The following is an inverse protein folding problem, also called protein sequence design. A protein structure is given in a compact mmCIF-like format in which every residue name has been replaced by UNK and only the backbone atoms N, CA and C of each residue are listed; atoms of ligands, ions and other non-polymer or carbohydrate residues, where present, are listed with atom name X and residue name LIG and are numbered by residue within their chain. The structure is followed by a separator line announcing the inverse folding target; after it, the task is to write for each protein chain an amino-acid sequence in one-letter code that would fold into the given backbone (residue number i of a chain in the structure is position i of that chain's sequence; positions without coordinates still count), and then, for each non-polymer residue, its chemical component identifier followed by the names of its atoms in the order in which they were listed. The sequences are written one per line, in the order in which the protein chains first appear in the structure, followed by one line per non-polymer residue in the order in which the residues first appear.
data_IF_277781243245
#
_entry.id   IF_277781243245
#
_cell.length_a   1.000
_cell.length_b   1.000
_cell.length_c   1.000
_cell.angle_alpha   90.00
_cell.angle_beta   90.00
_cell.angle_gamma   90.00
#
_symmetry.space_group_name_H-M   'P 1'
#
loop_
_entity.id
_entity.type
_entity.pdbx_description
1 polymer ?
#
# COMPACT_ATOMS: atom_id res chain seq x y z
N UNK A 1 -35.56 -14.65 21.43
CA UNK A 1 -36.69 -13.30 21.47
C UNK A 1 -36.49 -12.69 20.37
N UNK A 2 -36.68 -11.97 19.56
CA UNK A 2 -36.77 -11.44 18.46
C UNK A 2 -35.10 -10.83 17.75
N UNK A 3 -34.85 -11.56 16.61
CA UNK A 3 -33.76 -10.94 15.44
C UNK A 3 -34.35 -9.65 15.23
N UNK A 4 -33.32 -8.69 14.93
CA UNK A 4 -33.46 -7.26 14.53
C UNK A 4 -32.69 -6.83 13.23
N UNK A 5 -32.85 -8.08 12.03
CA UNK A 5 -31.99 -7.10 10.97
C UNK A 5 -31.64 -6.24 10.78
N UNK A 6 -31.19 -5.07 10.54
CA UNK A 6 -30.87 -3.76 10.33
C UNK A 6 -30.32 -4.49 8.88
N UNK A 7 -31.34 -3.65 8.04
CA UNK A 7 -31.47 -3.35 6.85
C UNK A 7 -30.29 -2.21 6.46
N UNK A 8 -29.31 -1.84 5.73
CA UNK A 8 -28.90 -0.79 5.12
C UNK A 8 -29.41 -0.06 4.37
N UNK A 9 -30.41 0.80 4.77
CA UNK A 9 -31.19 1.50 3.85
C UNK A 9 -30.67 2.37 3.09
N UNK A 10 -30.34 2.48 1.57
CA UNK A 10 -29.95 3.50 0.82
C UNK A 10 -30.91 4.69 0.53
N UNK A 11 -30.28 5.68 1.20
CA UNK A 11 -31.05 7.02 1.20
C UNK A 11 -30.65 7.97 -0.27
N UNK A 12 -31.84 7.24 -1.16
CA UNK A 12 -31.91 8.43 -2.18
C UNK A 12 -32.46 9.52 -1.85
N UNK A 13 -32.01 10.65 -1.98
CA UNK A 13 -31.69 12.12 -1.40
C UNK A 13 -32.29 12.75 -2.80
N UNK A 14 -33.88 12.53 -3.28
CA UNK A 14 -33.85 13.53 -4.24
C UNK A 14 -34.08 14.76 -3.84
N UNK A 15 -33.02 15.41 -4.61
CA UNK A 15 -32.96 17.11 -4.37
C UNK A 15 -34.04 17.78 -5.63
N UNK A 16 -35.18 18.25 -5.22
CA UNK A 16 -35.96 18.85 -5.65
C UNK A 16 -36.06 20.37 -5.97
N UNK A 17 -35.05 20.92 -6.88
CA UNK A 17 -34.78 22.22 -6.95
C UNK A 17 -36.25 22.54 -7.52
N UNK A 18 -37.31 23.80 -6.69
CA UNK A 18 -38.05 24.88 -6.79
C UNK A 18 -37.67 25.95 -7.64
N UNK A 19 -37.69 26.21 -8.86
CA UNK A 19 -37.78 27.31 -9.25
C UNK A 19 -39.17 27.41 -10.38
N UNK A 20 -39.91 28.62 -9.66
CA UNK A 20 -41.10 29.77 -9.92
C UNK A 20 -40.51 29.99 -11.11
N UNK A 21 -41.03 30.39 -12.23
CA UNK A 21 -41.82 31.18 -12.98
C UNK A 21 -42.52 30.69 -14.26
N UNK A 22 -43.78 31.25 -13.99
CA UNK A 22 -45.23 31.50 -15.20
C UNK A 22 -45.09 30.72 -16.14
N UNK A 23 -46.16 30.44 -16.67
CA UNK A 23 -47.28 30.03 -17.67
C UNK A 23 -46.76 30.86 -18.84
N UNK A 24 -47.25 29.43 -20.00
CA UNK A 24 -48.32 29.92 -20.75
C UNK A 24 -48.39 28.31 -21.63
N UNK A 25 -49.88 28.30 -21.68
CA UNK A 25 -50.00 26.83 -22.47
C UNK A 25 -50.47 26.80 -24.26
N UNK A 26 -49.73 26.48 -24.44
CA UNK A 26 -49.58 26.46 -25.89
C UNK A 26 -49.43 24.70 -26.78
N UNK A 27 -50.81 23.92 -26.74
CA UNK A 27 -50.64 22.84 -28.19
C UNK A 27 -49.93 22.77 -28.77
N UNK A 28 -49.48 21.43 -29.05
CA UNK A 28 -48.74 21.30 -30.15
C UNK A 28 -47.89 19.19 -30.55
N UNK A 29 -48.79 18.59 -30.73
CA UNK A 29 -48.45 17.27 -31.01
C UNK A 29 -47.25 16.88 -31.71
N UNK A 30 -46.57 15.92 -31.12
CA UNK A 30 -45.70 14.55 -31.76
C UNK A 30 -44.62 14.64 -32.17
N UNK A 31 -43.70 14.28 -31.73
CA UNK A 31 -42.80 13.34 -32.06
C UNK A 31 -41.68 13.18 -31.04
N UNK A 32 -41.25 12.03 -30.50
CA UNK A 32 -40.47 11.80 -29.59
C UNK A 32 -39.12 11.91 -30.18
N UNK A 33 -38.73 13.06 -29.10
CA UNK A 33 -37.42 13.38 -28.95
C UNK A 33 -37.36 13.51 -27.52
N UNK A 34 -36.92 12.43 -27.02
CA UNK A 34 -36.10 12.90 -25.15
C UNK A 34 -35.56 13.80 -24.91
N UNK A 35 -35.97 15.16 -24.97
CA UNK A 35 -35.87 16.38 -24.29
C UNK A 35 -35.74 16.21 -22.59
N UNK A 36 -34.95 15.05 -21.82
CA UNK A 36 -34.76 15.18 -21.03
C UNK A 36 -32.95 15.37 -20.67
N UNK A 37 -32.72 15.92 -19.67
CA UNK A 37 -31.46 16.52 -19.54
C UNK A 37 -30.32 15.22 -19.35
N UNK A 38 -29.68 14.96 -19.89
CA UNK A 38 -28.33 13.77 -19.76
C UNK A 38 -28.12 14.12 -18.33
N UNK A 39 -28.29 12.77 -17.95
CA UNK A 39 -27.54 13.15 -16.32
C UNK A 39 -26.99 11.93 -16.42
N UNK A 40 -25.34 11.94 -15.48
CA UNK A 40 -24.42 10.86 -15.00
C UNK A 40 -24.65 10.72 -13.52
N UNK A 41 -24.74 9.43 -13.68
CA UNK A 41 -24.99 9.30 -11.84
C UNK A 41 -24.24 8.09 -10.57
N UNK A 42 -23.06 7.49 -11.96
CA UNK A 42 -22.04 6.68 -11.02
C UNK A 42 -21.31 6.05 -12.44
N UNK A 43 -20.34 5.41 -12.23
CA UNK A 43 -19.52 4.64 -13.00
C UNK A 43 -19.30 3.38 -12.11
N UNK A 44 -18.99 2.34 -12.73
CA UNK A 44 -19.34 0.69 -12.60
C UNK A 44 -17.80 0.45 -11.63
N UNK A 45 -17.10 1.45 -12.08
CA UNK A 45 -15.40 1.51 -11.46
C UNK A 45 -14.72 2.89 -11.52
N UNK A 46 -14.12 2.77 -10.40
CA UNK A 46 -13.01 4.20 -10.40
C UNK A 46 -11.66 4.16 -10.95
N UNK A 47 -11.51 3.21 -10.93
CA UNK A 47 -10.28 3.41 -12.00
C UNK A 47 -10.56 1.80 -12.86
N UNK A 48 -9.95 1.66 -14.03
CA UNK A 48 -9.35 0.67 -14.70
C UNK A 48 -7.92 0.52 -15.49
N UNK A 49 -7.50 -0.58 -16.17
CA UNK A 49 -6.56 -0.77 -17.04
C UNK A 49 -7.13 -0.14 -18.48
N UNK A 50 -5.67 -0.04 -19.59
CA UNK A 50 -6.21 0.80 -20.65
C UNK A 50 -6.98 -0.65 -21.36
N UNK A 51 -7.63 -0.70 -22.24
CA UNK A 51 -8.76 -1.55 -22.70
C UNK A 51 -9.56 -2.17 -21.85
N UNK A 52 -9.96 -2.10 -20.56
CA UNK A 52 -10.57 -2.27 -19.55
C UNK A 52 -12.17 -2.30 -20.02
N UNK A 53 -13.60 -2.85 -19.85
CA UNK A 53 -14.57 -2.33 -20.07
C UNK A 53 -15.20 -1.57 -19.03
N UNK A 54 -15.85 -0.35 -18.93
CA UNK A 54 -16.29 0.31 -17.87
C UNK A 54 -17.94 0.83 -18.39
N UNK A 55 -18.66 0.75 -17.34
CA UNK A 55 -20.28 0.87 -17.54
C UNK A 55 -20.37 2.46 -16.70
N UNK A 56 -21.24 3.72 -17.66
CA UNK A 56 -21.20 4.99 -17.24
C UNK A 56 -22.75 4.62 -16.87
N UNK A 57 -23.40 4.91 -16.11
CA UNK A 57 -24.57 4.86 -15.28
C UNK A 57 -25.20 6.12 -15.34
N UNK A 58 -26.29 6.31 -15.84
CA UNK A 58 -27.17 7.75 -15.90
C UNK A 58 -28.84 7.64 -16.16
N UNK A 59 -28.95 8.98 -17.11
CA UNK A 59 -29.99 8.65 -17.53
C UNK A 59 -29.61 9.63 -18.98
N UNK A 60 -31.24 9.62 -19.50
CA UNK A 60 -31.10 10.08 -21.24
C UNK A 60 -29.98 10.02 -22.02
N UNK A 61 -28.84 8.37 -22.03
CA UNK A 61 -27.91 8.58 -22.76
C UNK A 61 -28.89 8.50 -24.45
N UNK A 62 -27.99 9.17 -25.58
CA UNK A 62 -28.60 9.05 -26.81
C UNK A 62 -28.26 7.64 -27.44
N UNK A 63 -28.52 7.66 -28.91
CA UNK A 63 -28.50 6.42 -29.52
C UNK A 63 -26.54 6.25 -29.89
N UNK A 64 -25.84 5.35 -29.47
CA UNK A 64 -24.33 4.81 -29.28
C UNK A 64 -23.40 5.85 -30.36
N UNK A 65 -24.28 6.30 -31.63
CA UNK A 65 -23.66 7.05 -32.55
C UNK A 65 -23.88 8.16 -32.47
N UNK A 66 -24.27 8.82 -31.63
CA UNK A 66 -24.67 10.10 -31.34
C UNK A 66 -24.01 10.55 -29.97
N UNK A 67 -23.13 9.20 -29.51
CA UNK A 67 -22.41 9.42 -28.20
C UNK A 67 -20.36 9.85 -28.66
N UNK A 68 -19.87 10.59 -27.59
CA UNK A 68 -18.43 10.54 -27.94
C UNK A 68 -17.98 10.81 -26.86
N UNK A 69 -17.13 9.97 -25.96
CA UNK A 69 -16.23 10.10 -24.92
C UNK A 69 -14.99 10.09 -25.30
N UNK A 70 -14.54 11.34 -24.40
CA UNK A 70 -13.01 11.36 -24.38
C UNK A 70 -12.21 11.24 -23.05
N UNK A 71 -11.26 11.13 -22.48
CA UNK A 71 -10.31 10.96 -21.76
C UNK A 71 -8.93 12.19 -21.82
N UNK A 72 -9.02 12.55 -21.09
CA UNK A 72 -8.13 14.21 -22.06
C UNK A 72 -8.56 14.40 -23.47
N UNK A 73 -7.50 14.02 -24.48
CA UNK A 73 -7.15 14.21 -25.95
C UNK A 73 -7.44 12.87 -26.52
N UNK A 74 -7.54 12.15 -25.79
CA UNK A 74 -7.65 10.30 -26.49
C UNK A 74 -9.48 9.79 -26.52
N UNK A 75 -9.70 9.54 -27.54
CA UNK A 75 -11.43 9.15 -27.71
C UNK A 75 -11.69 7.91 -26.77
N UNK A 76 -12.14 7.27 -26.30
CA UNK A 76 -12.43 5.72 -25.44
C UNK A 76 -13.92 5.36 -26.84
N UNK A 77 -13.29 4.04 -27.05
CA UNK A 77 -14.20 3.05 -27.73
C UNK A 77 -15.89 2.96 -26.74
N UNK A 78 -16.79 3.68 -27.65
CA UNK A 78 -17.94 3.22 -26.63
C UNK A 78 -18.50 1.65 -27.48
N UNK A 79 -18.70 0.88 -26.59
CA UNK A 79 -19.43 -0.55 -27.39
C UNK A 79 -20.74 -0.75 -27.15
N UNK A 80 -21.61 -0.10 -26.67
CA UNK A 80 -22.96 0.04 -26.38
C UNK A 80 -23.42 1.11 -25.77
N UNK A 81 -25.07 1.09 -26.16
CA UNK A 81 -25.82 1.99 -24.94
C UNK A 81 -27.37 1.83 -24.92
N UNK A 82 -27.29 0.86 -23.51
CA UNK A 82 -29.08 0.12 -23.19
C UNK A 82 -30.01 1.16 -23.43
N UNK A 83 -30.78 0.26 -24.40
CA UNK A 83 -32.42 0.61 -24.93
C UNK A 83 -32.92 1.60 -24.27
N UNK A 84 -32.80 1.55 -23.05
CA UNK A 84 -33.60 2.35 -21.91
C UNK A 84 -32.75 4.12 -21.87
N UNK A 85 -31.50 3.88 -22.49
CA UNK A 85 -30.93 5.15 -22.29
C UNK A 85 -30.45 5.19 -20.53
N UNK A 86 -29.98 4.36 -20.12
CA UNK A 86 -29.58 3.93 -18.85
C UNK A 86 -28.19 4.08 -18.42
N UNK A 87 -27.63 3.49 -19.35
CA UNK A 87 -26.21 2.78 -19.13
C UNK A 87 -25.29 3.09 -20.37
N UNK A 88 -24.03 3.38 -20.64
CA UNK A 88 -23.18 3.44 -21.71
C UNK A 88 -22.03 2.94 -21.29
N UNK A 89 -21.58 1.89 -22.04
CA UNK A 89 -20.39 0.76 -22.18
C UNK A 89 -19.87 1.36 -22.90
N UNK A 90 -18.16 1.66 -22.27
CA UNK A 90 -16.88 2.09 -23.22
C UNK A 90 -15.78 1.52 -22.81
N UNK A 91 -14.36 1.27 -23.77
CA UNK A 91 -13.48 0.87 -23.18
C UNK A 91 -12.53 1.95 -22.82
N UNK A 92 -11.61 1.72 -22.11
CA UNK A 92 -10.53 2.88 -21.68
C UNK A 92 -9.60 2.88 -22.01
N UNK A 93 -9.45 3.84 -23.26
CA UNK A 93 -8.04 4.12 -24.22
C UNK A 93 -6.99 4.27 -23.11
N UNK A 94 -5.71 4.49 -23.94
CA UNK A 94 -4.34 4.73 -23.24
C UNK A 94 -4.62 6.17 -22.47
N UNK A 95 -3.73 6.39 -21.29
CA UNK A 95 -3.75 7.76 -21.12
C UNK A 95 -2.38 8.19 -20.77
N UNK A 96 -1.93 9.28 -20.64
CA UNK A 96 -0.43 9.83 -20.51
C UNK A 96 -0.52 10.22 -18.80
N UNK A 97 -1.77 10.19 -18.45
CA UNK A 97 -2.40 10.91 -17.15
C UNK A 97 -2.94 9.81 -16.11
N UNK A 98 -2.76 9.66 -15.30
CA UNK A 98 -3.41 9.03 -14.62
C UNK A 98 -5.54 9.34 -14.45
N UNK A 99 -5.47 10.29 -14.35
CA UNK A 99 -6.94 11.04 -13.53
C UNK A 99 -6.63 12.21 -14.81
N UNK A 100 -7.39 11.81 -16.33
CA UNK A 100 -7.80 12.32 -17.19
C UNK A 100 -8.89 13.02 -17.30
N UNK A 101 -9.09 14.25 -17.51
CA UNK A 101 -10.18 14.64 -17.72
C UNK A 101 -11.00 14.31 -18.64
N UNK A 102 -12.49 14.00 -17.92
CA UNK A 102 -14.10 12.77 -18.57
C UNK A 102 -14.69 13.56 -19.33
N UNK A 103 -14.78 14.05 -20.58
CA UNK A 103 -15.77 14.83 -21.28
C UNK A 103 -16.56 13.66 -22.07
N UNK A 104 -17.78 14.36 -22.33
CA UNK A 104 -18.95 13.52 -22.47
C UNK A 104 -19.39 14.29 -23.64
N UNK A 105 -19.68 14.20 -24.97
CA UNK A 105 -20.13 15.02 -26.10
C UNK A 105 -21.51 14.19 -26.78
N UNK A 106 -22.54 14.80 -26.53
CA UNK A 106 -24.07 13.96 -27.28
C UNK A 106 -24.57 15.35 -28.36
N UNK A 107 -24.24 15.03 -29.07
CA UNK A 107 -24.32 16.09 -30.94
C UNK A 107 -23.70 16.84 -30.59
N UNK A 108 -24.82 18.31 -31.03
CA UNK A 108 -23.34 19.10 -30.12
C UNK A 108 -23.35 19.99 -29.00
N UNK A 109 -23.75 19.21 -27.77
CA UNK A 109 -23.86 19.73 -26.63
C UNK A 109 -23.01 18.90 -25.85
N UNK A 110 -21.42 19.49 -25.26
CA UNK A 110 -20.77 19.30 -24.14
C UNK A 110 -20.92 19.18 -23.18
N UNK A 111 -20.89 17.86 -22.00
CA UNK A 111 -21.40 17.65 -20.91
C UNK A 111 -19.70 17.27 -20.08
N UNK A 112 -19.59 17.72 -19.46
CA UNK A 112 -18.38 17.47 -18.42
C UNK A 112 -19.08 17.30 -17.19
N UNK A 113 -18.58 15.68 -16.98
CA UNK A 113 -18.73 15.26 -15.69
C UNK A 113 -17.92 16.01 -14.38
N UNK A 114 -18.94 16.93 -13.72
CA UNK A 114 -17.89 17.74 -13.04
C UNK A 114 -19.29 17.51 -11.54
N UNK A 115 -19.70 15.98 -11.37
CA UNK A 115 -20.59 16.13 -10.08
C UNK A 115 -18.93 16.02 -9.31
N UNK A 116 -19.34 16.92 -8.02
CA UNK A 116 -18.48 16.88 -6.80
C UNK A 116 -19.46 16.63 -5.81
N UNK A 117 -20.21 15.11 -5.60
CA UNK A 117 -20.41 14.63 -4.77
C UNK A 117 -19.79 14.91 -3.25
N UNK A 118 -19.73 16.23 -2.38
CA UNK A 118 -18.91 16.07 -1.21
C UNK A 118 -17.72 15.64 -0.98
N UNK A 119 -16.74 16.69 -1.73
CA UNK A 119 -15.41 17.25 -1.86
C UNK A 119 -14.68 15.96 -2.60
N UNK A 120 -15.65 14.73 -3.07
CA UNK A 120 -14.86 14.11 -3.58
C UNK A 120 -15.63 14.37 -5.29
N UNK A 121 -14.39 14.33 -6.01
CA UNK A 121 -14.68 14.52 -7.69
C UNK A 121 -14.67 12.63 -8.38
N UNK A 122 -15.90 11.99 -8.44
CA UNK A 122 -15.72 11.05 -9.10
C UNK A 122 -15.15 10.88 -10.44
N UNK A 123 -13.84 10.97 -10.25
CA UNK A 123 -13.10 10.52 -12.10
C UNK A 123 -12.84 9.12 -12.20
N UNK A 124 -12.58 8.86 -13.14
CA UNK A 124 -12.27 7.45 -13.96
C UNK A 124 -10.81 7.54 -14.25
N UNK A 125 -9.57 6.72 -12.86
CA UNK A 125 -8.38 6.73 -13.26
C UNK A 125 -8.16 5.42 -14.04
N UNK A 126 -7.20 5.92 -15.17
CA UNK A 126 -6.57 5.06 -16.51
C UNK A 126 -5.46 4.62 -15.95
N UNK A 127 -5.02 3.30 -15.66
CA UNK A 127 -3.79 2.69 -15.69
C UNK A 127 -3.33 2.55 -16.84
N UNK A 128 -2.39 2.73 -17.40
CA UNK A 128 -1.77 2.62 -18.80
C UNK A 128 -1.12 1.55 -18.52
N UNK A 129 -1.22 0.23 -18.09
CA UNK A 129 0.13 -1.13 -18.09
C UNK A 129 0.74 -1.28 -19.37
N UNK A 130 1.74 -0.46 -19.69
CA UNK A 130 2.66 -0.26 -20.50
C UNK A 130 3.94 -1.28 -19.71
N UNK A 131 4.25 -2.49 -20.61
CA UNK A 131 4.98 -3.61 -19.88
C UNK A 131 6.51 -2.82 -20.45
N UNK A 132 7.34 -2.64 -19.23
CA UNK A 132 8.95 -2.11 -19.89
C UNK A 132 9.04 -1.02 -19.44
N UNK A 133 7.56 -0.08 -18.93
CA UNK A 133 7.96 1.23 -18.82
C UNK A 133 7.54 1.47 -17.61
N UNK A 134 7.69 2.92 -16.68
CA UNK A 134 7.39 3.32 -15.70
C UNK A 134 6.01 4.16 -15.98
N UNK A 135 5.05 3.60 -15.07
CA UNK A 135 3.85 4.41 -15.32
C UNK A 135 3.44 5.24 -13.92
N UNK A 136 3.24 6.30 -13.91
CA UNK A 136 3.28 7.33 -12.64
C UNK A 136 1.19 7.55 -12.36
N UNK A 137 1.06 6.83 -11.67
CA UNK A 137 -0.12 7.46 -10.90
C UNK A 137 -0.37 8.34 -9.73
N UNK A 138 -1.06 9.39 -9.09
CA UNK A 138 -1.60 9.82 -8.47
C UNK A 138 -2.00 9.03 -7.01
N UNK A 139 -1.79 9.42 -5.74
CA UNK A 139 -2.41 8.89 -5.02
C UNK A 139 -2.63 10.22 -3.63
N UNK A 140 -3.71 10.58 -2.82
CA UNK A 140 -3.82 11.51 -2.24
C UNK A 140 -3.76 11.54 -0.89
N UNK A 141 -2.89 10.92 -0.89
CA UNK A 141 -1.94 10.58 0.74
C UNK A 141 -1.29 10.37 0.71
N UNK A 142 -0.49 11.61 1.87
CA UNK A 142 0.78 11.66 2.37
C UNK A 142 1.41 10.75 3.14
N UNK A 143 2.44 10.46 2.46
CA UNK A 143 3.50 9.15 3.30
C UNK A 143 4.06 10.44 4.28
N UNK A 144 4.14 9.69 5.16
CA UNK A 144 4.82 10.05 6.87
C UNK A 144 6.59 10.27 5.96
N UNK A 145 6.67 11.49 6.73
CA UNK A 145 7.77 11.92 6.35
C UNK A 145 9.55 11.18 7.07
N UNK A 146 8.50 10.14 8.34
CA UNK A 146 9.33 9.39 8.66
C UNK A 146 9.65 8.09 7.90
N UNK A 147 10.91 7.89 6.79
CA UNK A 147 10.99 7.01 6.38
C UNK A 147 11.59 5.33 6.52
N UNK A 148 11.70 5.69 7.52
CA UNK A 148 12.18 4.47 8.49
C UNK A 148 10.97 3.52 8.81
N UNK A 149 9.81 3.92 9.34
CA UNK A 149 8.79 3.46 9.31
C UNK A 149 7.89 3.22 8.58
N UNK A 150 7.76 3.70 7.09
CA UNK A 150 6.48 3.10 5.94
C UNK A 150 6.96 1.80 5.44
N UNK A 151 5.72 0.91 6.27
CA UNK A 151 5.63 -0.27 6.03
C UNK A 151 4.74 -0.55 4.85
N UNK A 152 4.86 -1.40 4.02
CA UNK A 152 3.65 -1.80 2.78
C UNK A 152 3.64 -3.20 3.06
N UNK A 153 2.43 -3.32 1.88
CA UNK A 153 1.79 -5.26 1.74
C UNK A 153 1.08 -4.95 1.07
N UNK A 154 1.07 -5.75 -0.21
CA UNK A 154 0.44 -5.69 -1.46
C UNK A 154 -0.24 -7.05 -1.69
N UNK A 155 -1.50 -7.56 -1.74
CA UNK A 155 -2.09 -8.65 -2.05
C UNK A 155 -3.05 -8.10 -3.37
N UNK A 156 -3.04 -8.50 -4.34
CA UNK A 156 -3.71 -8.77 -5.63
C UNK A 156 -3.56 -7.29 -5.96
N UNK A 157 -4.79 -6.32 -5.97
CA UNK A 157 -5.22 -4.96 -6.00
C UNK A 157 -5.40 -4.10 -4.45
N UNK A 158 -4.97 -4.67 -3.95
CA UNK A 158 -5.07 -4.01 -2.65
C UNK A 158 -3.71 -4.04 -2.24
N UNK A 159 -3.61 -2.50 -1.43
CA UNK A 159 -2.20 -1.85 -1.38
C UNK A 159 -2.54 -1.91 0.59
N UNK A 160 -1.38 -2.04 1.24
CA UNK A 160 -1.89 -1.29 2.84
C UNK A 160 -0.69 -0.88 2.96
N UNK A 161 -0.64 0.17 3.65
CA UNK A 161 0.66 1.41 3.44
C UNK A 161 0.56 1.76 5.13
N UNK A 162 1.87 2.33 6.02
CA UNK A 162 1.39 2.86 7.39
C UNK A 162 1.88 4.39 6.88
N UNK A 163 1.20 5.42 7.33
CA UNK A 163 0.55 6.52 7.27
C UNK A 163 0.77 7.20 8.23
N UNK A 164 1.75 8.42 8.37
CA UNK A 164 1.55 9.77 9.38
C UNK A 164 0.18 10.15 9.22
N UNK A 165 -1.20 10.36 9.79
CA UNK A 165 -2.58 11.01 9.78
C UNK A 165 -2.13 12.51 10.21
N UNK A 166 -1.40 12.79 11.50
CA UNK A 166 -1.15 14.34 11.09
C UNK A 166 -0.45 13.95 12.46
N UNK A 167 0.49 15.03 12.75
CA UNK A 167 1.55 15.33 13.69
C UNK A 167 1.29 14.76 15.26
N UNK A 168 -0.21 15.01 15.68
CA UNK A 168 -0.68 14.43 17.01
C UNK A 168 -1.23 13.26 16.91
N UNK A 169 -1.57 12.33 16.13
CA UNK A 169 -2.26 11.17 15.62
C UNK A 169 -1.82 9.88 15.78
N UNK A 170 -0.19 10.10 15.68
CA UNK A 170 0.79 9.02 15.26
C UNK A 170 0.34 8.27 14.21
N UNK A 171 0.80 6.76 13.75
CA UNK A 171 0.85 6.04 12.51
C UNK A 171 -0.59 5.51 12.43
N UNK A 172 -1.10 5.21 10.85
CA UNK A 172 -2.27 4.40 11.23
C UNK A 172 -2.05 3.98 9.70
N UNK A 173 -2.56 2.59 9.81
CA UNK A 173 -2.57 1.48 8.44
C UNK A 173 -3.92 2.40 7.65
N UNK A 174 -3.73 2.37 6.54
CA UNK A 174 -4.86 2.99 5.86
C UNK A 174 -4.27 1.36 4.14
N UNK A 175 -5.46 1.40 3.18
CA UNK A 175 -5.60 0.60 2.44
C UNK A 175 -6.19 0.96 1.14
N UNK A 176 -6.14 0.58 0.10
CA UNK A 176 -6.31 1.21 -1.60
C UNK A 176 -7.14 -0.32 -1.42
N UNK A 177 -8.25 -0.30 -2.07
CA UNK A 177 -9.29 -1.62 -2.51
C UNK A 177 -8.84 -1.23 -4.40
N UNK A 178 -8.04 -0.35 -4.81
CA UNK A 178 -8.50 -0.09 -6.43
C UNK A 178 -6.85 0.26 -6.28
N UNK A 179 -5.71 -0.66 -6.31
CA UNK A 179 -4.58 -0.30 -6.74
C UNK A 179 -4.40 1.09 -6.20
N UNK A 180 -4.71 2.11 -5.38
CA UNK A 180 -4.06 2.78 -4.79
C UNK A 180 -4.28 4.33 -5.08
N UNK A 181 -5.61 4.29 -5.91
CA UNK A 181 -6.67 5.03 -6.25
C UNK A 181 -7.47 6.00 -5.21
N UNK A 182 -8.43 5.28 -4.20
CA UNK A 182 -9.30 5.52 -3.40
C UNK A 182 -8.65 4.63 -1.88
N UNK A 183 -8.37 5.89 -0.88
CA UNK A 183 -7.38 5.33 0.64
C UNK A 183 -8.69 5.55 1.43
N UNK A 184 -8.66 4.63 2.11
CA UNK A 184 -9.23 4.03 3.60
C UNK A 184 -8.57 3.70 4.79
N UNK A 185 -9.25 4.24 6.12
CA UNK A 185 -8.42 3.84 7.11
C UNK A 185 -8.98 2.27 7.48
N UNK A 186 -7.53 1.41 7.27
CA UNK A 186 -7.82 0.27 7.98
C UNK A 186 -7.64 0.05 9.46
N UNK A 187 -6.72 0.34 10.31
CA UNK A 187 -6.99 0.42 11.32
C UNK A 187 -6.80 1.85 12.38
N UNK A 188 -7.40 2.51 12.71
CA UNK A 188 -7.05 3.45 13.67
C UNK A 188 -7.12 3.00 15.28
N UNK A 189 -5.45 3.42 15.89
CA UNK A 189 -5.21 3.16 16.84
C UNK A 189 -6.10 3.84 18.19
N UNK A 190 -6.60 4.82 17.98
CA UNK A 190 -8.18 5.57 19.12
C UNK A 190 -7.14 6.12 19.79
N UNK A 191 -6.07 6.99 20.05
CA UNK A 191 -4.87 7.53 20.49
C UNK A 191 -3.44 7.71 20.50
N UNK A 192 -2.77 7.90 21.27
CA UNK A 192 -1.08 7.95 20.74
C UNK A 192 -0.12 6.88 20.55
N UNK A 193 -0.80 6.48 20.22
CA UNK A 193 -0.55 4.76 20.29
C UNK A 193 -0.02 4.78 18.63
N UNK A 194 1.28 4.31 18.23
CA UNK A 194 2.20 4.28 16.65
C UNK A 194 2.10 3.10 16.39
N UNK A 195 1.29 2.62 14.97
CA UNK A 195 1.46 1.41 14.69
C UNK A 195 2.85 0.98 14.54
N UNK A 196 3.58 0.31 15.17
CA UNK A 196 4.75 -0.60 14.99
C UNK A 196 5.18 -1.31 14.00
N UNK A 197 4.06 -2.22 13.33
CA UNK A 197 3.87 -3.25 12.28
C UNK A 197 2.53 -3.90 11.89
N UNK A 198 2.39 -4.12 11.13
CA UNK A 198 1.03 -5.34 10.49
C UNK A 198 1.62 -5.93 9.64
N UNK A 199 0.51 -6.94 9.79
CA UNK A 199 0.26 -8.25 9.00
C UNK A 199 -0.55 -8.35 8.42
N UNK A 200 -1.51 -8.84 6.88
CA UNK A 200 -2.32 -8.56 6.05
C UNK A 200 -2.51 -10.06 5.67
N UNK A 201 -3.70 -11.29 6.05
CA UNK A 201 -3.47 -12.67 5.80
C UNK A 201 -4.29 -11.95 3.96
N UNK A 202 -4.46 -13.39 3.51
CA UNK A 202 -4.89 -12.96 1.96
C UNK A 202 -6.27 -13.42 1.96
N UNK A 203 -6.96 -13.33 3.26
CA UNK A 203 -8.22 -13.34 3.55
C UNK A 203 -8.92 -11.76 3.98
N UNK A 204 -7.45 -10.59 3.80
CA UNK A 204 -7.62 -9.70 4.03
C UNK A 204 -7.81 -9.17 5.57
N UNK A 205 -7.93 -10.01 6.33
CA UNK A 205 -7.55 -9.82 7.64
C UNK A 205 -6.47 -9.50 8.52
N UNK A 206 -6.28 -9.20 9.86
CA UNK A 206 -4.58 -9.27 10.30
C UNK A 206 -4.24 -8.62 11.37
N UNK A 207 -3.32 -8.70 11.81
CA UNK A 207 -2.74 -7.50 13.05
C UNK A 207 -2.21 -7.03 12.98
N UNK A 208 -2.32 -5.80 13.23
CA UNK A 208 -1.86 -4.69 13.43
C UNK A 208 -0.46 -4.72 15.41
N UNK A 209 0.32 -4.29 15.44
CA UNK A 209 0.78 -3.87 16.21
C UNK A 209 1.01 -2.49 16.99
N UNK A 210 0.41 -2.19 18.14
CA UNK A 210 1.20 -1.19 19.12
C UNK A 210 2.27 -1.35 20.05
N UNK A 211 2.48 -0.48 20.94
CA UNK A 211 3.42 -0.57 22.28
C UNK A 211 2.69 -1.67 23.02
N UNK A 212 1.30 -1.44 23.23
CA UNK A 212 0.53 -1.93 24.45
C UNK A 212 0.35 -3.23 23.72
N UNK A 213 0.36 -3.58 22.67
CA UNK A 213 0.16 -5.09 22.33
C UNK A 213 -0.64 -5.27 20.89
N UNK A 214 -0.88 -6.46 20.40
CA UNK A 214 -1.17 -7.04 18.83
C UNK A 214 -2.61 -7.04 18.74
N UNK A 215 -3.28 -6.52 18.04
CA UNK A 215 -4.58 -6.56 17.72
C UNK A 215 -5.69 -6.72 16.46
N UNK A 216 -6.10 -7.68 16.46
CA UNK A 216 -7.35 -8.35 15.07
C UNK A 216 -7.44 -7.06 14.64
N UNK A 217 -7.33 -6.93 13.55
CA UNK A 217 -8.36 -5.66 12.88
C UNK A 217 -9.13 -6.59 11.24
N UNK A 218 -10.24 -6.35 11.98
CA UNK A 218 -11.31 -6.64 10.60
C UNK A 218 -11.21 -5.78 9.41
N UNK A 219 -11.05 -5.77 8.27
CA UNK A 219 -11.79 -5.24 6.93
C UNK A 219 -12.19 -3.98 6.77
N UNK A 220 -11.40 -2.58 6.93
CA UNK A 220 -12.65 -1.58 7.08
C UNK A 220 -13.21 -1.70 8.67
N UNK A 221 -12.69 -2.14 9.49
CA UNK A 221 -13.16 -2.24 10.62
C UNK A 221 -12.07 -0.96 11.92
N UNK A 222 -12.95 -0.97 12.92
CA UNK A 222 -11.83 -0.28 13.97
C UNK A 222 -11.47 -1.14 15.11
N UNK A 223 -9.93 -1.33 15.38
CA UNK A 223 -9.32 -2.04 15.85
C UNK A 223 -10.23 -2.32 17.29
N UNK A 224 -10.02 -3.60 17.55
CA UNK A 224 -10.80 -4.73 18.75
C UNK A 224 -10.84 -3.97 19.64
N UNK A 225 -11.70 -3.32 20.50
CA UNK A 225 -11.17 -2.67 21.70
C UNK A 225 -10.29 -3.68 22.61
N UNK A 226 -9.83 -4.94 22.77
CA UNK A 226 -9.52 -5.43 23.61
C UNK A 226 -8.52 -5.36 22.68
N UNK A 227 -7.11 -6.03 23.17
CA UNK A 227 -5.91 -6.34 22.23
C UNK A 227 -5.86 -7.79 22.62
N UNK A 228 -5.59 -8.59 20.80
CA UNK A 228 -5.50 -9.85 21.06
C UNK A 228 -4.64 -10.27 21.69
N UNK A 229 -3.73 -9.59 22.08
CA UNK A 229 -1.81 -10.02 22.49
C UNK A 229 -1.89 -8.77 23.28
N UNK A 230 -2.19 -9.13 24.92
CA UNK A 230 -1.97 -7.53 25.97
C UNK A 230 -0.44 -8.03 26.47
N UNK A 231 0.60 -6.83 26.21
CA UNK A 231 1.89 -6.65 27.16
C UNK A 231 1.43 -6.80 28.52
N UNK A 232 0.36 -6.60 29.01
CA UNK A 232 -0.12 -6.99 30.24
C UNK A 232 -0.39 -8.23 30.66
N UNK A 233 -0.31 -9.02 29.74
CA UNK A 233 0.36 -11.02 30.27
C UNK A 233 1.56 -10.90 30.99
N UNK A 234 1.30 -11.91 31.66
CA UNK A 234 2.10 -12.24 32.62
C UNK A 234 3.71 -12.76 32.19
N UNK A 235 3.39 -13.45 30.74
CA UNK A 235 4.48 -13.42 29.71
C UNK A 235 5.00 -12.75 29.63
N UNK A 236 4.43 -11.12 29.38
CA UNK A 236 5.01 -10.00 28.85
C UNK A 236 5.52 -9.18 29.67
N UNK A 237 4.18 -8.63 30.74
CA UNK A 237 4.86 -7.47 31.48
C UNK A 237 5.70 -7.68 32.92
N UNK A 238 6.29 -9.17 33.13
CA UNK A 238 6.96 -9.27 33.74
C UNK A 238 8.54 -8.96 33.35
N UNK A 239 8.25 -8.93 31.58
CA UNK A 239 10.10 -7.90 31.10
C UNK A 239 9.57 -7.00 30.44
N UNK A 240 8.62 -6.40 30.85
CA UNK A 240 7.86 -5.08 30.08
C UNK A 240 8.52 -5.09 28.61
N UNK A 241 7.97 -5.66 28.14
CA UNK A 241 8.37 -6.34 26.29
C UNK A 241 7.52 -5.13 25.76
N UNK A 242 7.95 -4.22 25.05
CA UNK A 242 7.21 -3.58 23.69
C UNK A 242 7.69 -4.53 22.53
N UNK A 243 6.06 -4.75 22.04
CA UNK A 243 6.05 -5.08 20.70
C UNK A 243 6.50 -4.32 19.45
N UNK A 244 7.09 -4.77 18.44
CA UNK A 244 7.37 -4.00 17.51
C UNK A 244 7.19 -4.70 16.08
N UNK A 245 7.16 -6.44 15.72
CA UNK A 245 6.87 -6.58 14.67
C UNK A 245 5.94 -7.52 15.35
N UNK A 246 4.96 -8.59 14.09
CA UNK A 246 4.28 -9.46 13.53
C UNK A 246 3.63 -9.83 12.63
N UNK A 247 3.81 -11.40 12.16
CA UNK A 247 3.86 -12.17 11.34
C UNK A 247 2.89 -13.18 11.98
N UNK A 248 1.93 -14.14 10.69
CA UNK A 248 1.53 -14.89 11.29
C UNK A 248 0.87 -15.88 10.01
N UNK A 249 0.07 -16.87 9.99
CA UNK A 249 -0.10 -18.01 8.60
C UNK A 249 -1.70 -17.37 8.87
N UNK A 250 -1.79 -17.76 7.52
CA UNK A 250 -3.74 -17.56 6.81
C UNK A 250 -4.19 -17.72 8.10
N UNK A 251 -4.07 -18.70 8.81
CA UNK A 251 -5.82 -19.01 9.59
C UNK A 251 -5.50 -18.12 10.91
N UNK A 252 -3.85 -17.16 11.38
CA UNK A 252 -3.67 -16.65 12.37
C UNK A 252 -3.37 -17.18 13.53
N UNK A 253 -3.06 -19.04 13.68
CA UNK A 253 -2.81 -19.84 14.71
C UNK A 253 -1.50 -19.59 14.89
N UNK A 254 -0.55 -20.07 14.18
CA UNK A 254 1.03 -19.30 14.40
C UNK A 254 1.33 -18.28 13.72
N UNK A 255 1.39 -17.44 15.01
CA UNK A 255 1.86 -15.95 14.96
C UNK A 255 2.79 -15.78 15.97
N UNK A 256 4.13 -14.89 15.28
CA UNK A 256 5.23 -14.60 15.68
C UNK A 256 5.38 -12.93 16.20
N UNK A 257 5.46 -13.01 17.68
CA UNK A 257 5.50 -11.31 17.66
C UNK A 257 6.82 -11.30 17.90
N UNK A 258 7.58 -10.24 17.85
CA UNK A 258 8.82 -9.75 17.96
C UNK A 258 8.90 -8.00 18.88
N UNK A 259 9.86 -8.08 20.19
CA UNK A 259 9.74 -7.23 20.66
C UNK A 259 10.88 -6.16 19.98
N UNK A 260 10.86 -4.68 20.78
CA UNK A 260 11.87 -3.75 20.11
C UNK A 260 13.48 -4.34 20.08
N UNK A 261 13.10 -4.87 21.32
CA UNK A 261 14.82 -5.43 21.85
C UNK A 261 15.02 -6.48 21.73
N UNK A 262 14.11 -7.30 20.88
CA UNK A 262 14.48 -8.76 19.67
C UNK A 262 14.05 -10.03 20.76
N UNK A 263 13.34 -9.54 21.72
CA UNK A 263 12.69 -10.99 22.26
C UNK A 263 11.88 -11.12 21.21
N UNK A 264 11.55 -12.85 21.25
CA UNK A 264 10.83 -13.52 20.28
C UNK A 264 9.44 -14.09 20.93
N UNK A 265 8.24 -14.18 20.54
CA UNK A 265 7.24 -14.97 21.02
C UNK A 265 6.87 -15.84 20.05
N UNK A 266 6.22 -16.86 20.15
CA UNK A 266 5.56 -17.85 19.29
C UNK A 266 4.21 -18.21 19.83
N UNK A 267 3.14 -18.49 19.16
CA UNK A 267 1.75 -18.91 19.21
C UNK A 267 1.70 -20.31 18.27
N UNK A 268 0.90 -21.27 18.33
CA UNK A 268 0.64 -22.39 17.51
C UNK A 268 -0.36 -22.44 17.37
N UNK A 269 -1.82 -21.94 18.48
CA UNK A 269 -2.75 -22.03 18.46
C UNK A 269 -3.62 -20.58 17.94
N UNK A 270 -3.10 -19.68 18.12
CA UNK A 270 -3.16 -17.96 18.04
C UNK A 270 -3.48 -17.62 19.18
N UNK A 271 -4.31 -18.09 20.63
CA UNK A 271 -4.08 -17.86 21.89
C UNK A 271 -2.75 -17.67 23.07
N UNK A 272 -2.20 -19.14 22.87
CA UNK A 272 -1.16 -19.15 24.05
C UNK A 272 0.17 -19.19 23.30
N UNK A 273 1.01 -18.10 23.98
CA UNK A 273 2.50 -17.85 23.52
C UNK A 273 3.34 -18.30 24.63
N UNK A 274 4.41 -18.68 23.91
CA UNK A 274 5.56 -19.16 24.90
C UNK A 274 6.60 -18.40 24.23
N UNK A 275 7.91 -17.74 24.99
CA UNK A 275 8.98 -17.40 24.84
C UNK A 275 10.13 -18.30 23.76
N UNK A 276 10.68 -18.11 22.90
CA UNK A 276 11.31 -18.39 21.81
C UNK A 276 12.65 -17.91 22.32
N UNK A 277 12.95 -16.87 22.22
CA UNK A 277 14.27 -15.77 22.37
C UNK A 277 13.46 -14.75 23.87
N UNK A 278 15.28 -15.11 24.20
CA UNK A 278 15.10 -13.68 25.11
C UNK A 278 16.34 -13.24 25.37
N UNK A 279 16.15 -11.45 25.22
CA UNK A 279 17.13 -10.88 25.77
C UNK A 279 17.31 -10.59 27.44
N UNK A 280 18.83 -10.93 27.47
CA UNK A 280 18.66 -10.01 28.93
C UNK A 280 18.52 -9.09 29.10
N UNK A 281 17.85 -8.58 30.67
CA UNK A 281 17.36 -7.37 30.75
C UNK A 281 18.47 -6.01 30.57
N UNK A 282 19.86 -6.61 31.11
CA UNK A 282 21.25 -5.69 31.16
C UNK A 282 21.63 -5.29 29.57
N UNK A 283 20.88 -5.93 28.57
CA UNK A 283 21.28 -5.61 27.11
C UNK A 283 20.01 -5.01 26.25
N UNK A 284 19.23 -4.80 26.72
CA UNK A 284 17.79 -4.21 26.11
C UNK A 284 18.23 -2.85 26.26
N UNK A 285 17.84 -2.64 24.56
CA UNK A 285 18.23 -1.14 23.99
C UNK A 285 17.59 -0.75 22.60
N UNK A 286 16.22 -1.28 22.44
CA UNK A 286 15.17 -0.83 21.17
C UNK A 286 16.26 -1.09 20.46
N UNK A 287 16.98 -1.99 19.96
CA UNK A 287 18.00 -2.37 18.57
C UNK A 287 16.77 -2.68 17.42
N UNK A 288 15.79 -3.05 17.64
CA UNK A 288 14.93 -3.32 16.16
C UNK A 288 13.83 -2.35 15.90
N UNK A 289 14.42 -1.40 15.49
CA UNK A 289 13.27 -0.30 15.08
C UNK A 289 12.67 -0.21 13.22
N UNK A 290 14.09 -1.20 12.31
CA UNK A 290 13.73 -0.87 11.27
C UNK A 290 13.07 -1.86 10.72
N UNK A 291 13.17 -1.68 9.16
CA UNK A 291 12.03 -2.49 8.20
C UNK A 291 12.39 -4.21 7.92
N UNK A 292 11.51 -5.16 8.30
CA UNK A 292 11.78 -6.38 8.43
C UNK A 292 11.33 -6.74 6.85
N UNK A 293 12.08 -8.09 6.53
CA UNK A 293 11.67 -8.31 5.63
C UNK A 293 11.06 -9.94 5.91
N UNK A 294 9.31 -9.97 5.68
CA UNK A 294 8.85 -11.46 6.27
C UNK A 294 8.32 -11.98 4.89
N UNK A 295 9.01 -13.09 4.76
CA UNK A 295 8.22 -14.19 3.51
C UNK A 295 7.00 -14.88 4.40
N UNK A 296 7.41 -16.03 5.31
CA UNK A 296 6.47 -16.80 5.80
C UNK A 296 6.68 -16.59 7.23
N UNK A 297 5.72 -17.34 8.17
CA UNK A 297 6.56 -17.80 9.60
C UNK A 297 7.64 -18.26 10.23
N UNK A 298 8.20 -18.79 8.86
CA UNK A 298 9.65 -19.36 9.26
C UNK A 298 10.96 -18.64 8.66
N UNK A 299 10.57 -17.39 7.70
CA UNK A 299 11.84 -17.04 7.19
C UNK A 299 11.48 -15.54 7.57
N UNK A 300 12.03 -15.23 8.16
CA UNK A 300 11.63 -13.07 8.63
C UNK A 300 13.33 -12.96 8.96
N UNK A 301 13.89 -11.68 8.49
CA UNK A 301 14.82 -11.17 8.69
C UNK A 301 14.00 -9.61 9.25
N UNK A 302 15.16 -9.01 10.08
CA UNK A 302 14.56 -7.46 10.76
C UNK A 302 16.07 -6.60 11.08
N UNK A 303 16.46 -5.68 10.43
CA UNK A 303 16.99 -5.06 10.26
C UNK A 303 17.31 -3.71 12.16
N UNK A 304 18.25 -4.29 12.26
CA UNK A 304 18.76 -3.38 13.68
C UNK A 304 20.00 -2.87 13.46
N UNK A 305 20.00 -2.15 15.12
CA UNK A 305 21.52 -1.31 15.17
C UNK A 305 21.65 -1.63 17.03
N UNK A 306 22.96 -1.77 16.99
CA UNK A 306 23.18 -2.33 18.88
C UNK A 306 23.65 -0.46 18.93
N UNK A 307 22.93 0.14 20.52
CA UNK A 307 23.26 1.12 20.41
C UNK A 307 24.31 1.45 21.37
N UNK A 308 25.58 1.28 21.84
CA UNK A 308 26.32 1.43 22.73
C UNK A 308 27.53 2.43 22.64
N UNK A 309 27.07 3.69 22.11
CA UNK A 309 28.22 4.86 21.95
C UNK A 309 28.28 5.02 20.63
N UNK A 310 28.61 4.02 20.09
CA UNK A 310 28.78 3.90 18.55
C UNK A 310 27.68 3.10 17.79
N UNK A 311 26.66 3.28 16.74
CA UNK A 311 25.65 2.72 16.52
C UNK A 311 26.47 1.41 15.90
N UNK A 312 26.19 -0.05 16.04
CA UNK A 312 26.95 -1.18 14.71
C UNK A 312 25.80 -1.67 14.44
N UNK A 313 25.25 -1.67 13.47
CA UNK A 313 23.96 -2.90 12.53
C UNK A 313 24.13 -3.77 12.59
N UNK A 314 22.70 -4.28 12.70
CA UNK A 314 22.58 -5.82 12.73
C UNK A 314 21.52 -6.58 12.61
N UNK A 315 21.30 -7.85 12.15
CA UNK A 315 19.86 -8.45 11.52
C UNK A 315 19.60 -9.62 12.86
N UNK A 316 18.17 -9.35 13.18
CA UNK A 316 17.81 -11.03 14.03
C UNK A 316 16.90 -11.45 12.68
N UNK A 317 17.17 -12.84 12.70
CA UNK A 317 16.21 -13.68 12.21
C UNK A 317 16.15 -14.79 12.22
N UNK A 318 15.23 -15.90 11.42
CA UNK A 318 15.20 -17.14 11.51
C UNK A 318 15.09 -17.99 10.16
N UNK A 319 15.72 -18.64 9.57
CA UNK A 319 15.61 -18.87 8.14
C UNK A 319 15.59 -20.43 8.35
N UNK A 320 14.14 -20.85 8.13
CA UNK A 320 13.71 -22.28 8.18
C UNK A 320 13.27 -22.87 8.90
N UNK A 321 13.56 -22.04 10.68
CA UNK A 321 13.11 -22.68 11.75
C UNK A 321 12.88 -21.86 12.64
N UNK A 322 11.09 -21.10 13.04
CA UNK A 322 10.87 -20.10 13.63
C UNK A 322 11.37 -20.28 15.12
N UNK A 323 11.77 -21.37 15.43
CA UNK A 323 12.24 -21.31 16.79
C UNK A 323 13.65 -21.42 17.19
N UNK A 324 14.78 -21.20 16.31
CA UNK A 324 15.98 -20.96 16.26
C UNK A 324 16.26 -19.96 15.36
N UNK A 325 16.04 -18.38 16.44
CA UNK A 325 16.83 -17.42 15.82
C UNK A 325 18.75 -16.96 16.50
N UNK A 326 18.82 -16.37 15.10
CA UNK A 326 20.20 -16.11 15.28
C UNK A 326 20.49 -14.70 15.33
N UNK A 327 21.53 -13.92 15.62
CA UNK A 327 21.78 -12.35 15.30
C UNK A 327 22.92 -12.60 14.62
N UNK A 328 23.06 -11.38 13.55
CA UNK A 328 24.48 -11.55 12.64
C UNK A 328 24.62 -9.53 12.89
N UNK A 329 25.94 -9.19 13.26
CA UNK A 329 26.40 -8.47 13.80
C UNK A 329 27.76 -7.94 12.50
N UNK A 330 27.66 -6.26 12.28
CA UNK A 330 28.20 -6.21 11.02
C UNK A 330 29.39 -5.02 11.69
N UNK A 331 29.92 -5.92 12.44
CA UNK A 331 31.38 -5.23 13.39
C UNK A 331 32.06 -4.28 12.80
N UNK A 332 32.50 -4.24 11.70
CA UNK A 332 33.24 -3.31 10.53
C UNK A 332 32.43 -2.25 10.22
N UNK A 333 31.32 -2.11 11.00
CA UNK A 333 30.59 -0.41 10.19
C UNK A 333 29.62 -0.07 11.22
N UNK A 334 30.80 0.82 11.63
CA UNK A 334 30.78 1.95 13.07
C UNK A 334 29.70 3.04 12.79
N UNK A 335 28.85 3.02 13.65
CA UNK A 335 27.90 3.96 12.81
C UNK A 335 26.68 3.70 12.03
N UNK A 336 26.87 3.35 11.46
CA UNK A 336 25.54 2.16 10.42
C UNK A 336 24.65 1.82 11.26
N UNK A 337 23.24 2.18 10.29
CA UNK A 337 22.09 1.10 10.80
C UNK A 337 21.70 -0.19 10.12
N UNK A 338 20.98 -1.39 9.86
CA UNK A 338 20.36 -1.67 8.84
C UNK A 338 18.75 -1.35 8.72
N UNK A 339 18.99 -0.47 7.82
CA UNK A 339 17.75 0.50 8.06
C UNK A 339 17.17 -0.58 6.79
N UNK A 340 17.21 -1.53 5.85
CA UNK A 340 16.09 -2.23 4.93
C UNK A 340 16.99 -3.55 4.61
N UNK A 341 16.07 -5.00 4.26
CA UNK A 341 16.68 -6.01 3.90
C UNK A 341 15.86 -6.80 2.91
N UNK A 342 16.40 -7.30 2.01
CA UNK A 342 15.62 -8.13 1.13
C UNK A 342 15.92 -9.57 0.51
N UNK A 343 15.35 -10.36 0.60
CA UNK A 343 15.92 -11.85 0.18
C UNK A 343 14.95 -12.14 -0.42
N UNK A 344 15.00 -11.91 -2.05
CA UNK A 344 14.68 -12.85 -3.29
C UNK A 344 13.98 -14.32 -3.01
N UNK A 345 15.43 -14.84 -2.28
CA UNK A 345 15.01 -16.38 -2.18
C UNK A 345 15.66 -16.73 -0.37
N UNK A 346 14.92 -18.13 0.27
CA UNK A 346 15.41 -18.32 1.40
C UNK A 346 17.35 -18.54 1.52
N UNK A 347 18.23 -18.00 0.55
CA UNK A 347 19.12 -18.24 0.59
C UNK A 347 20.13 -17.05 0.58
N UNK A 348 19.74 -16.02 -0.70
CA UNK A 348 20.18 -14.52 -0.82
C UNK A 348 19.16 -13.75 -0.60
N UNK A 349 20.15 -12.88 0.18
CA UNK A 349 19.94 -11.61 0.86
C UNK A 349 20.32 -10.69 0.40
N UNK A 350 19.77 -9.34 0.79
CA UNK A 350 20.79 -8.29 0.57
C UNK A 350 20.39 -7.24 1.72
N UNK A 351 20.87 -6.50 2.80
CA UNK A 351 20.69 -5.62 3.45
C UNK A 351 21.85 -4.21 3.13
N UNK A 352 20.87 -2.94 3.20
CA UNK A 352 21.19 -1.48 3.14
C UNK A 352 21.52 -1.45 4.39
N UNK A 353 22.74 -0.75 4.60
CA UNK A 353 23.74 -0.41 5.59
C UNK A 353 23.56 1.42 5.44
N UNK A 354 22.56 2.16 6.08
CA UNK A 354 22.82 3.25 6.25
C UNK A 354 23.69 4.11 7.05
N UNK A 355 24.93 4.83 6.70
CA UNK A 355 25.59 5.78 7.35
C UNK A 355 26.81 6.80 7.02
N UNK A 356 27.58 7.37 7.18
CA UNK A 356 28.37 7.97 6.53
C UNK A 356 28.16 7.84 5.01
N UNK A 357 28.42 6.79 4.95
CA UNK A 357 28.25 6.18 3.11
C UNK A 357 27.30 5.07 3.33
N UNK A 358 26.20 4.69 2.31
CA UNK A 358 25.42 3.96 2.46
C UNK A 358 26.11 2.45 1.61
N UNK A 359 26.12 1.60 2.52
CA UNK A 359 26.58 0.17 1.62
C UNK A 359 25.38 -0.77 1.30
N UNK A 360 25.72 -1.39 0.56
CA UNK A 360 25.12 -3.05 0.19
C UNK A 360 25.52 -4.62 0.44
N UNK A 361 25.49 -4.82 1.42
CA UNK A 361 25.96 -6.43 1.91
C UNK A 361 25.07 -7.85 1.04
N UNK A 362 25.78 -8.54 1.13
CA UNK A 362 24.99 -9.72 -0.10
C UNK A 362 24.79 -10.69 0.86
N UNK A 363 23.92 -11.69 1.16
CA UNK A 363 24.10 -12.65 1.80
C UNK A 363 23.75 -13.94 0.74
N UNK A 364 24.57 -15.21 0.91
CA UNK A 364 24.07 -16.53 -0.34
C UNK A 364 23.97 -17.28 0.46
N UNK A 365 23.83 -17.65 2.16
CA UNK A 365 23.67 -18.43 3.18
C UNK A 365 22.43 -17.84 4.09
N UNK A 366 21.38 -17.36 3.36
CA UNK A 366 20.17 -17.08 4.19
C UNK A 366 20.43 -16.01 5.44
N UNK A 367 21.37 -15.59 5.76
CA UNK A 367 21.64 -14.64 6.23
C UNK A 367 22.85 -14.61 7.42
N UNK A 368 23.27 -15.82 7.62
CA UNK A 368 24.08 -16.28 8.39
C UNK A 368 25.81 -15.54 8.28
N UNK A 369 25.80 -15.30 7.21
CA UNK A 369 27.51 -14.49 6.77
C UNK A 369 26.55 -13.49 5.84
N UNK A 370 27.57 -12.23 5.47
CA UNK A 370 27.43 -11.10 4.94
C UNK A 370 28.58 -10.54 4.11
N UNK A 371 28.44 -10.14 2.85
CA UNK A 371 29.54 -9.81 2.23
C UNK A 371 29.47 -8.23 1.67
N UNK A 372 30.24 -7.55 1.69
CA UNK A 372 30.10 -6.02 0.67
C UNK A 372 29.86 -5.93 -0.35
N UNK A 373 29.47 -5.09 -0.79
CA UNK A 373 29.48 -5.29 -2.52
C UNK A 373 30.40 -3.85 -2.91
N UNK A 374 30.93 -4.32 -3.58
CA UNK A 374 32.03 -3.12 -3.99
C UNK A 374 30.83 -1.63 -4.41
N UNK A 375 29.98 -1.63 -4.66
CA UNK A 375 29.60 -0.11 -5.11
C UNK A 375 29.15 0.21 -3.78
N UNK A 376 29.86 1.90 -3.19
CA UNK A 376 29.46 2.71 -2.28
C UNK A 376 28.17 3.78 -3.25
N UNK A 377 26.94 3.91 -2.35
CA UNK A 377 25.96 4.36 -2.72
C UNK A 377 26.11 6.02 -2.26
N UNK A 378 25.73 6.96 -2.59
CA UNK A 378 25.92 8.26 -2.33
C UNK A 378 24.40 8.21 -1.12
N UNK A 379 24.91 9.35 -0.44
CA UNK A 379 24.12 9.61 1.08
C UNK A 379 22.36 9.76 0.01
N UNK A 380 21.27 8.96 0.87
CA UNK A 380 19.90 9.30 0.58
C UNK A 380 19.25 7.77 -0.27
N UNK A 381 20.02 6.75 -0.28
CA UNK A 381 18.95 5.40 -0.79
C UNK A 381 18.80 5.39 0.84
N UNK A 382 17.36 4.59 0.46
CA UNK A 382 16.56 4.66 1.23
C UNK A 382 15.83 2.90 1.26
N UNK A 383 15.85 2.75 0.05
CA UNK A 383 14.84 1.43 -0.08
C UNK A 383 15.43 0.34 -0.95
N UNK A 384 15.44 -1.14 -1.10
CA UNK A 384 16.17 -2.08 -1.62
C UNK A 384 14.71 -2.81 -2.17
N UNK A 385 14.95 -3.46 -3.67
CA UNK A 385 13.57 -4.36 -4.14
C UNK A 385 14.08 -5.33 -4.76
N UNK A 386 14.37 -6.58 -4.68
CA UNK A 386 14.78 -7.75 -5.51
C UNK A 386 14.29 -8.37 -6.10
N UNK A 387 13.95 -8.38 -7.54
CA UNK A 387 13.25 -9.49 -8.01
C UNK A 387 13.47 -11.17 -7.90
N UNK A 388 14.82 -11.48 -7.84
CA UNK A 388 15.70 -12.43 -7.96
C UNK A 388 17.00 -12.60 -7.57
N UNK A 389 17.79 -12.78 -7.63
CA UNK A 389 19.17 -13.46 -7.33
C UNK A 389 20.22 -12.34 -7.72
N UNK A 390 19.93 -11.79 -9.43
CA UNK A 390 20.37 -10.56 -10.19
C UNK A 390 20.41 -9.68 -10.26
N UNK A 391 18.53 -9.67 -10.71
CA UNK A 391 18.24 -8.80 -10.48
C UNK A 391 17.45 -7.70 -9.44
N UNK A 392 18.08 -6.28 -9.13
CA UNK A 392 16.99 -5.70 -7.99
C UNK A 392 17.06 -4.03 -8.81
N UNK A 393 16.63 -3.12 -7.38
CA UNK A 393 16.63 -1.70 -7.49
C UNK A 393 16.58 -1.50 -6.29
N UNK A 394 17.46 -0.24 -6.24
CA UNK A 394 17.64 0.66 -5.07
C UNK A 394 17.07 1.95 -5.20
N UNK A 395 16.50 3.07 -4.48
CA UNK A 395 16.08 4.28 -4.65
C UNK A 395 16.94 5.29 -4.21
N UNK A 396 17.66 6.10 -4.61
CA UNK A 396 18.85 7.19 -4.17
C UNK A 396 18.23 8.29 -4.28
N UNK A 397 17.39 9.18 -3.62
CA UNK A 397 16.12 10.31 -3.45
C UNK A 397 15.29 10.00 -4.75
N UNK A 398 15.53 10.97 -5.74
CA UNK A 398 13.87 10.49 -6.96
C UNK A 398 14.60 9.58 -7.75
N UNK A 399 15.95 8.96 -7.65
CA UNK A 399 16.41 8.11 -8.67
C UNK A 399 16.42 6.80 -8.47
N UNK A 400 15.86 5.57 -9.98
CA UNK A 400 15.73 4.33 -9.11
C UNK A 400 17.05 3.93 -10.22
N UNK A 401 17.88 3.14 -9.57
CA UNK A 401 19.16 2.08 -10.57
C UNK A 401 18.62 0.91 -10.50
N UNK A 402 18.91 0.25 -10.90
CA UNK A 402 19.11 -1.08 -11.29
C UNK A 402 20.17 -1.76 -11.30
N UNK A 403 20.25 -2.82 -10.56
CA UNK A 403 21.29 -4.04 -10.86
C UNK A 403 20.65 -5.66 -11.75
N UNK A 404 21.52 -5.85 -12.66
CA UNK A 404 21.26 -7.04 -13.05
C UNK A 404 22.65 -8.17 -13.18
N UNK A 405 22.65 -8.04 -11.88
CA UNK A 405 24.31 -8.60 -11.48
C UNK A 405 24.51 -8.56 -10.14
N UNK A 406 23.61 -9.11 -9.66
CA UNK A 406 23.20 -9.08 -7.88
C UNK A 406 23.69 -8.04 -7.30
N UNK A 407 23.91 -7.06 -7.68
CA UNK A 407 24.25 -5.30 -7.26
C UNK A 407 25.86 -5.67 -7.25
N UNK A 408 26.42 -5.67 -7.98
CA UNK A 408 27.60 -5.38 -8.53
C UNK A 408 28.32 -4.21 -8.78
N UNK A 409 26.91 -3.79 -9.67
CA UNK A 409 26.97 -2.77 -10.61
C UNK A 409 25.66 -2.40 -10.41
N UNK A 410 25.72 -1.07 -10.63
CA UNK A 410 23.94 -0.03 -10.92
C UNK A 410 24.22 0.87 -12.25
N UNK A 411 22.98 0.93 -12.49
CA UNK A 411 22.99 2.01 -13.73
C UNK A 411 21.47 2.63 -12.94
N UNK A 412 21.31 4.02 -13.47
CA UNK A 412 19.85 4.44 -13.48
C UNK A 412 19.06 4.37 -14.44
N UNK A 413 18.01 3.91 -14.18
CA UNK A 413 16.51 3.35 -14.67
C UNK A 413 15.80 4.28 -14.89
N UNK A 414 15.71 5.15 -13.81
CA UNK A 414 14.29 6.18 -13.84
C UNK A 414 14.50 6.98 -13.01
N UNK A 415 14.21 8.00 -13.31
CA UNK A 415 14.01 9.76 -12.44
C UNK A 415 12.54 9.79 -11.66
N UNK A 416 12.37 9.86 -10.99
CA UNK A 416 11.00 10.51 -10.06
C UNK A 416 10.48 11.93 -10.04
N UNK A 417 9.57 12.12 -10.40
CA UNK A 417 9.62 13.61 -10.13
C UNK A 417 9.17 14.40 -8.60
N UNK A 418 9.93 13.62 -7.45
CA UNK A 418 9.66 13.50 -5.62
C UNK A 418 11.00 12.22 -5.57
N UNK A 419 10.85 12.77 -4.09
CA UNK A 419 12.07 11.39 -3.37
C UNK A 419 11.55 10.23 -3.03
N UNK A 420 12.04 9.04 -3.72
CA UNK A 420 11.16 7.45 -3.73
C UNK A 420 11.85 7.24 -1.96
N UNK A 421 10.44 6.81 -1.91
CA UNK A 421 10.69 6.52 0.11
C UNK A 421 10.52 4.91 -0.14
N UNK A 422 10.07 4.09 -0.96
CA UNK A 422 9.88 2.63 -0.61
C UNK A 422 9.55 2.63 -1.63
N UNK A 423 10.76 1.20 -2.29
CA UNK A 423 9.95 0.13 -3.56
C UNK A 423 9.87 -0.86 -2.59
N UNK A 424 9.02 -1.80 -3.72
CA UNK A 424 8.46 -2.84 -3.11
C UNK A 424 7.97 -3.73 -4.66
N UNK A 425 8.78 -5.26 -4.43
CA UNK A 425 8.93 -6.14 -5.60
C UNK A 425 7.73 -6.81 -5.54
N UNK A 426 6.56 -7.20 -6.10
CA UNK A 426 5.52 -8.20 -6.05
C UNK A 426 5.12 -8.39 -7.41
N UNK A 427 4.61 -9.67 -7.39
CA UNK A 427 3.65 -9.90 -8.88
C UNK A 427 3.81 -9.33 -10.23
N UNK A 428 5.20 -9.58 -10.19
CA UNK A 428 5.96 -8.93 -11.75
C UNK A 428 5.82 -7.62 -11.91
N UNK A 429 5.46 -6.58 -10.74
CA UNK A 429 5.24 -5.44 -10.60
C UNK A 429 6.04 -4.60 -9.50
N UNK A 430 7.24 -3.71 -10.09
CA UNK A 430 8.29 -2.70 -9.17
C UNK A 430 7.00 -1.72 -8.51
N UNK A 431 6.72 -1.58 -7.50
CA UNK A 431 5.76 -0.11 -7.01
C UNK A 431 7.24 0.91 -6.21
N UNK A 432 7.01 1.90 -6.97
CA UNK A 432 8.25 3.15 -6.37
C UNK A 432 6.92 4.09 -5.81
N UNK A 433 7.20 4.17 -4.25
CA UNK A 433 5.81 5.38 -3.88
C UNK A 433 7.39 6.32 -3.57
N UNK A 434 6.60 7.24 -3.29
CA UNK A 434 7.57 8.71 -3.41
C UNK A 434 6.37 9.99 -2.89
N UNK A 435 7.25 10.39 -2.38
CA UNK A 435 6.65 11.93 -1.51
C UNK A 435 5.49 12.59 -2.83
N UNK A 436 5.06 13.58 -2.00
CA UNK A 436 3.57 14.04 -3.00
C UNK A 436 2.62 13.72 -2.89
N UNK A 437 2.51 12.36 -2.61
CA UNK A 437 1.64 11.27 -3.23
C UNK A 437 1.74 10.55 -4.42
N UNK A 438 2.97 10.73 -5.10
CA UNK A 438 2.92 9.96 -5.82
C UNK A 438 3.48 8.48 -5.88
N UNK A 439 3.03 7.49 -6.59
CA UNK A 439 3.14 6.13 -6.90
C UNK A 439 3.41 5.58 -7.96
N UNK A 440 4.69 5.16 -8.50
CA UNK A 440 4.97 4.51 -10.07
C UNK A 440 5.11 3.50 -9.88
N UNK A 441 4.81 2.78 -11.26
CA UNK A 441 4.40 0.95 -11.11
C UNK A 441 5.64 0.94 -12.53
N UNK A 442 6.27 -0.69 -12.66
CA UNK A 442 7.15 -0.62 -13.70
C UNK A 442 6.45 -2.41 -13.88
N UNK A 443 5.95 -2.64 -14.57
CA UNK A 443 5.25 -3.87 -15.66
C UNK A 443 6.23 -4.51 -15.98
N UNK A 444 6.60 -6.02 -15.82
CA UNK A 444 7.70 -6.92 -16.50
C UNK A 444 7.03 -7.40 -17.38
N UNK A 445 5.43 -7.45 -16.78
CA UNK A 445 4.61 -8.68 -18.02
C UNK A 445 2.96 -7.99 -18.07
#
# INVERSE_FOLDING_TARGET
MKQVLKAVGLVLLLLTSCSKDDSNPNNGNGNGNGNGNLVITSYSKNYGYAGDSVDILGENFPKKEQCKVTFGNTEATITSVSADGKKLTLVLPRSSTYLPELKFYFGEKTVVDNKVTNDYEQKIGIIDKVVGQWVKTQWDVAIADDWYNVKTQIIGDYIYSTQVWDKSSGNIVIFSKDNGITWEKWANTGGWSYISDFYITPSHEGLNVDFDGVYKVPIGGTKTPNPFINSGKEIFSKRGVEFNRVICDDEMKNIIVVSIDGDVYKSTNGKDFYSVREVEKSDRRMDYQFLAFKRDVNHIWIGGLINKGMTTPKILFCNGNNEQWTEYVFENEPDGRAVDVNFPTNQIGYCLISGSVNKIYKSTDGGYSWQKLPFEIPIGVRSLAFQDENTGWQSSGKVIYKTTDGGNTWQKEFEAESDIKKLYYTQNVLYAFADDGLLYRYYFK
#
